data_IF_381565756907
#
_entry.id   IF_381565756907
#
_cell.length_a   1.000
_cell.length_b   1.000
_cell.length_c   1.000
_cell.angle_alpha   90.00
_cell.angle_beta   90.00
_cell.angle_gamma   90.00
#
_symmetry.space_group_name_H-M   'P 1'
#
loop_
_entity.id
_entity.type
_entity.pdbx_description
1 polymer ?
#
# COMPACT_ATOMS: atom_id res chain seq x y z
N UNK A 1 27.55 7.59 6.39
CA UNK A 1 27.83 6.03 7.11
C UNK A 1 29.06 5.80 7.31
N UNK A 2 29.09 5.03 8.41
CA UNK A 2 30.24 4.70 8.90
C UNK A 2 31.45 4.10 8.29
N UNK A 3 32.71 4.22 8.47
CA UNK A 3 33.79 3.36 7.62
C UNK A 3 33.87 2.46 7.91
N UNK A 4 33.87 1.91 8.98
CA UNK A 4 33.78 0.98 9.82
C UNK A 4 32.78 0.11 10.56
N UNK A 5 32.41 -1.41 10.66
CA UNK A 5 31.69 -1.50 11.29
C UNK A 5 31.39 -0.89 12.57
N UNK A 6 30.37 -1.37 12.95
CA UNK A 6 30.12 -1.48 15.01
C UNK A 6 29.14 -2.37 14.97
N UNK A 7 30.38 -2.88 16.23
CA UNK A 7 29.26 -3.88 16.80
C UNK A 7 28.03 -3.62 17.62
N UNK A 8 27.05 -4.53 17.57
CA UNK A 8 26.02 -4.26 18.03
C UNK A 8 26.20 -4.50 19.73
N UNK A 9 27.07 -5.85 19.78
CA UNK A 9 27.58 -6.02 21.11
C UNK A 9 28.07 -5.27 22.51
N UNK A 10 28.61 -4.22 21.61
CA UNK A 10 29.64 -2.98 22.52
C UNK A 10 28.66 -1.91 22.59
N UNK A 11 27.30 -2.03 22.15
CA UNK A 11 26.35 -0.78 22.12
C UNK A 11 25.77 -1.08 24.20
N UNK A 12 25.48 0.24 24.35
CA UNK A 12 24.66 0.38 25.18
C UNK A 12 22.90 -0.68 25.53
N UNK A 13 22.23 -1.00 26.71
CA UNK A 13 21.33 -2.07 26.72
C UNK A 13 20.24 -1.22 25.75
N UNK A 14 20.05 -0.44 26.56
CA UNK A 14 19.23 1.08 26.09
C UNK A 14 19.35 0.93 24.51
N UNK A 15 20.37 1.67 23.42
CA UNK A 15 20.29 1.29 22.57
C UNK A 15 20.36 0.39 21.32
N UNK A 16 20.85 -1.10 21.66
CA UNK A 16 20.01 -2.48 21.23
C UNK A 16 18.90 -2.65 20.98
N UNK A 17 18.11 -2.00 22.47
CA UNK A 17 16.27 -1.83 22.51
C UNK A 17 15.96 -1.80 21.40
N UNK A 18 16.35 -0.55 20.86
CA UNK A 18 15.51 0.34 19.74
C UNK A 18 16.09 0.06 18.45
N UNK A 19 16.72 -1.05 18.20
CA UNK A 19 17.36 -1.12 16.68
C UNK A 19 16.31 -1.97 16.10
N UNK A 20 15.76 -1.42 14.68
CA UNK A 20 14.64 -2.38 14.23
C UNK A 20 13.73 -1.71 14.72
N UNK A 21 13.55 -1.18 15.52
CA UNK A 21 12.23 -0.25 16.22
C UNK A 21 11.57 0.74 15.78
N UNK A 22 9.90 0.12 15.48
CA UNK A 22 9.00 2.09 14.83
C UNK A 22 8.70 2.73 16.10
N UNK A 23 8.59 4.18 15.87
CA UNK A 23 8.02 4.83 16.72
C UNK A 23 6.29 4.43 16.98
N UNK A 24 6.05 4.97 18.33
CA UNK A 24 4.57 4.21 18.31
C UNK A 24 3.70 4.60 17.15
N UNK A 25 3.63 5.94 16.69
CA UNK A 25 2.90 6.43 16.07
C UNK A 25 3.19 6.06 14.47
N UNK A 26 4.29 5.31 14.22
CA UNK A 26 4.23 4.61 13.09
C UNK A 26 4.67 3.29 12.90
N UNK A 27 4.04 2.64 14.39
CA UNK A 27 3.65 1.04 14.20
C UNK A 27 2.15 0.92 13.22
N UNK A 28 1.22 1.61 13.04
CA UNK A 28 0.25 1.57 11.92
C UNK A 28 0.76 1.34 10.38
N UNK A 29 1.84 2.31 10.51
CA UNK A 29 2.01 2.06 8.91
C UNK A 29 3.21 1.03 8.57
N UNK A 30 3.96 0.32 9.42
CA UNK A 30 4.48 -0.61 9.72
C UNK A 30 3.46 -1.67 9.16
N UNK A 31 2.82 -1.92 10.05
CA UNK A 31 1.35 -3.08 9.70
C UNK A 31 0.72 -3.22 8.47
N UNK A 32 0.63 -1.66 8.01
CA UNK A 32 -0.09 -1.58 6.29
C UNK A 32 1.27 -2.39 5.52
N UNK A 33 2.75 -2.25 5.62
CA UNK A 33 3.21 -2.29 4.53
C UNK A 33 3.64 -3.70 4.93
N UNK A 34 3.49 -4.41 6.26
CA UNK A 34 3.72 -5.87 5.90
C UNK A 34 2.53 -6.52 5.61
N UNK A 35 0.87 -5.95 5.90
CA UNK A 35 0.11 -6.30 4.75
C UNK A 35 0.23 -6.47 3.33
N UNK A 36 0.75 -5.40 3.08
CA UNK A 36 0.92 -5.62 1.29
C UNK A 36 2.14 -6.28 0.82
N UNK A 37 3.19 -6.74 1.81
CA UNK A 37 4.08 -8.10 1.63
C UNK A 37 5.72 -7.21 1.80
N UNK A 38 5.53 -6.15 2.44
CA UNK A 38 6.92 -5.48 3.17
C UNK A 38 7.63 -6.44 4.44
N UNK A 39 9.47 -6.58 4.30
CA UNK A 39 9.44 -7.22 5.69
C UNK A 39 10.83 -6.60 5.69
N UNK A 40 11.23 -6.92 7.29
CA UNK A 40 12.71 -6.13 8.12
C UNK A 40 13.41 -7.60 7.08
N UNK A 41 14.58 -6.79 6.52
CA UNK A 41 15.77 -7.46 5.86
C UNK A 41 16.94 -7.41 6.57
N UNK A 42 16.95 -6.76 8.01
CA UNK A 42 18.62 -6.65 9.18
C UNK A 42 19.05 -5.48 8.61
N UNK A 43 17.95 -4.58 7.74
CA UNK A 43 18.42 -3.27 7.15
C UNK A 43 17.99 -1.73 8.07
N UNK A 44 18.77 -0.95 8.56
CA UNK A 44 18.26 0.27 9.41
C UNK A 44 18.52 1.90 9.57
N UNK A 45 17.55 2.64 9.68
CA UNK A 45 18.15 4.33 9.09
C UNK A 45 19.20 4.34 10.24
N UNK A 46 20.06 5.19 10.05
CA UNK A 46 21.41 5.90 10.64
C UNK A 46 21.26 6.70 11.62
N UNK A 47 20.56 7.49 11.46
CA UNK A 47 20.09 8.63 12.89
C UNK A 47 19.25 7.70 13.92
N UNK A 48 17.77 6.85 13.72
CA UNK A 48 17.16 6.26 15.11
C UNK A 48 17.14 4.94 15.03
N UNK A 49 17.73 4.50 14.00
CA UNK A 49 17.86 2.80 14.42
C UNK A 49 16.43 2.21 13.54
N UNK A 50 15.55 2.91 12.96
CA UNK A 50 14.02 2.70 12.65
C UNK A 50 14.65 1.52 11.32
N UNK A 51 13.48 0.48 11.41
CA UNK A 51 13.99 -0.72 10.55
C UNK A 51 13.48 -0.07 8.84
N UNK A 52 14.33 -0.60 7.69
CA UNK A 52 13.62 -0.32 6.73
C UNK A 52 13.32 -1.70 5.99
N UNK A 53 12.13 -1.47 5.84
CA UNK A 53 10.90 -2.33 5.23
C UNK A 53 11.54 -2.55 3.46
N UNK A 54 11.34 -3.88 3.21
CA UNK A 54 12.10 -4.11 1.89
C UNK A 54 10.71 -5.32 1.72
N UNK A 55 10.20 -5.43 0.22
CA UNK A 55 9.62 -6.17 -0.84
C UNK A 55 10.48 -6.17 -2.22
N UNK A 56 9.80 -7.41 -2.62
CA UNK A 56 10.32 -7.48 -4.05
C UNK A 56 9.15 -7.37 -4.52
N UNK A 57 8.55 -6.18 -5.70
CA UNK A 57 7.86 -5.99 -6.42
C UNK A 57 6.57 -6.58 -6.91
N UNK A 58 7.31 -8.07 -7.39
CA UNK A 58 6.04 -9.31 -7.29
C UNK A 58 5.75 -9.65 -6.42
N UNK A 59 5.92 -9.20 -5.30
CA UNK A 59 5.47 -9.91 -3.80
C UNK A 59 4.45 -8.86 -2.97
N UNK A 60 4.65 -7.61 -3.69
CA UNK A 60 3.71 -6.74 -3.07
C UNK A 60 2.33 -6.45 -3.47
N UNK A 61 1.59 -7.00 -2.56
CA UNK A 61 0.00 -7.26 -2.64
C UNK A 61 -0.73 -6.34 -3.56
N UNK A 62 -0.49 -4.77 -3.29
CA UNK A 62 -1.08 -3.72 -4.36
C UNK A 62 -1.01 -3.75 -5.91
N UNK A 63 0.67 -4.59 -6.27
CA UNK A 63 1.13 -4.42 -7.68
C UNK A 63 0.33 -5.57 -8.12
N UNK A 64 0.91 -6.83 -7.39
CA UNK A 64 0.60 -8.34 -8.01
C UNK A 64 -0.80 -8.84 -8.27
N UNK A 65 -1.67 -8.30 -7.88
CA UNK A 65 -3.15 -8.34 -7.54
C UNK A 65 -3.95 -7.36 -8.10
N UNK A 66 -3.40 -6.12 -8.01
CA UNK A 66 -4.35 -5.42 -9.17
C UNK A 66 -4.68 -6.03 -10.22
N UNK A 67 -5.74 -5.25 -10.78
CA UNK A 67 -6.09 -5.30 -11.91
C UNK A 67 -6.69 -4.37 -12.83
N UNK A 68 -6.79 -4.52 -14.21
CA UNK A 68 -6.73 -3.24 -14.90
C UNK A 68 -8.21 -3.62 -15.63
N UNK A 69 -9.19 -3.12 -15.41
CA UNK A 69 -10.79 -3.24 -15.11
C UNK A 69 -11.21 -1.94 -16.09
N UNK A 70 -12.08 -2.33 -17.38
CA UNK A 70 -12.99 -0.93 -17.49
C UNK A 70 -13.75 -0.59 -16.59
N UNK A 71 -14.03 1.17 -16.78
CA UNK A 71 -15.04 1.74 -15.75
C UNK A 71 -16.31 1.26 -15.51
N UNK A 72 -16.73 0.90 -16.80
CA UNK A 72 -18.24 0.11 -16.67
C UNK A 72 -18.42 -0.45 -15.96
N UNK A 73 -17.34 -1.93 -15.88
CA UNK A 73 -17.70 -2.97 -14.70
C UNK A 73 -17.50 -2.86 -13.60
N UNK A 74 -17.03 -1.28 -13.12
CA UNK A 74 -17.10 -0.43 -11.53
C UNK A 74 -17.89 -0.24 -11.02
N UNK A 75 -19.34 0.59 -12.07
CA UNK A 75 -20.45 1.36 -11.96
C UNK A 75 -21.29 0.39 -11.00
N UNK A 76 -21.50 -1.15 -10.87
CA UNK A 76 -22.29 -1.87 -10.03
C UNK A 76 -21.79 -1.61 -8.57
N UNK A 77 -22.45 -2.71 -7.89
CA UNK A 77 -22.21 -3.19 -6.60
C UNK A 77 -20.72 -3.85 -6.22
N UNK A 78 -19.73 -2.77 -5.86
CA UNK A 78 -18.48 -3.81 -5.52
C UNK A 78 -18.70 -4.30 -4.33
N UNK A 79 -17.91 -5.74 -4.59
CA UNK A 79 -18.43 -6.59 -2.94
C UNK A 79 -17.43 -6.27 -1.92
N UNK A 80 -16.30 -5.54 -1.89
CA UNK A 80 -15.62 -4.76 -1.16
C UNK A 80 -15.41 -3.03 -1.00
N UNK A 81 -14.45 -2.52 -0.20
CA UNK A 81 -13.83 -1.45 -0.51
C UNK A 81 -12.84 -1.43 -1.21
N UNK A 82 -12.42 -0.60 -2.04
CA UNK A 82 -11.55 -0.51 -3.34
C UNK A 82 -10.39 0.46 -3.89
N UNK A 83 -9.23 0.75 -4.06
CA UNK A 83 -8.67 1.53 -4.77
C UNK A 83 -8.41 1.63 -6.33
N UNK A 84 -8.89 2.43 -6.20
CA UNK A 84 -8.87 2.74 -7.99
C UNK A 84 -7.89 3.81 -8.60
N UNK A 85 -7.30 3.55 -9.24
CA UNK A 85 -6.21 5.02 -10.15
C UNK A 85 -6.78 4.88 -11.57
N UNK A 86 -6.43 5.58 -11.72
CA UNK A 86 -6.97 6.31 -13.43
C UNK A 86 -6.08 5.68 -14.28
N UNK A 87 -4.19 5.43 -13.68
CA UNK A 87 -3.35 4.86 -14.29
C UNK A 87 -2.73 5.63 -15.92
N UNK A 88 -3.00 7.20 -15.82
CA UNK A 88 -2.27 7.80 -16.07
C UNK A 88 -1.17 8.42 -15.43
N UNK A 89 0.47 8.85 -16.35
CA UNK A 89 0.97 9.63 -15.73
C UNK A 89 1.50 10.96 -15.52
N UNK A 90 1.43 11.86 -16.17
CA UNK A 90 0.95 13.13 -15.78
C UNK A 90 0.17 13.68 -14.92
N UNK A 91 -0.72 12.97 -15.30
CA UNK A 91 -2.39 13.43 -13.88
C UNK A 91 -2.81 11.97 -13.31
N UNK A 92 -1.92 11.73 -12.57
CA UNK A 92 -2.45 10.51 -11.69
C UNK A 92 -3.45 11.04 -11.02
N UNK A 93 -4.67 9.99 -10.78
CA UNK A 93 -5.25 10.10 -9.83
C UNK A 93 -5.51 8.48 -8.83
N UNK A 94 -5.72 8.39 -7.81
CA UNK A 94 -6.17 7.27 -7.29
C UNK A 94 -7.75 7.94 -5.98
N UNK A 95 -8.56 7.02 -6.20
CA UNK A 95 -9.65 7.16 -4.87
C UNK A 95 -9.91 6.06 -4.25
N UNK A 96 -10.51 5.70 -3.19
CA UNK A 96 -11.11 4.58 -2.22
C UNK A 96 -12.56 4.81 -2.54
N UNK A 97 -12.73 3.76 -2.95
CA UNK A 97 -13.93 3.88 -3.14
C UNK A 97 -14.65 2.87 -2.15
N UNK A 98 -15.91 3.23 -1.65
CA UNK A 98 -16.46 2.54 0.00
C UNK A 98 -17.17 3.50 0.00
N UNK A 99 -18.35 2.73 0.26
CA UNK A 99 -20.12 3.54 0.80
C UNK A 99 -20.53 2.67 1.46
N UNK A 100 -21.25 3.37 2.57
CA UNK A 100 -21.64 2.53 3.76
C UNK A 100 -22.98 1.41 3.31
N UNK A 101 -23.66 1.63 2.25
CA UNK A 101 -24.58 0.98 1.98
C UNK A 101 -24.35 0.36 0.14
N UNK A 102 -23.80 1.00 -0.77
CA UNK A 102 -23.58 0.30 -2.14
C UNK A 102 -22.16 0.96 -2.52
N UNK A 103 -21.10 0.20 -2.51
CA UNK A 103 -19.70 0.67 -3.16
C UNK A 103 -20.15 0.95 -4.77
N UNK A 104 -19.62 1.83 -5.62
CA UNK A 104 -20.02 1.91 -7.10
C UNK A 104 -18.88 3.05 -7.30
N UNK A 105 -18.41 3.41 -8.40
CA UNK A 105 -17.87 4.52 -9.20
C UNK A 105 -19.48 5.16 -9.76
N UNK A 106 -19.14 6.47 -8.58
CA UNK A 106 -20.49 7.40 -9.79
C UNK A 106 -19.99 8.25 -10.24
N UNK A 107 -20.86 8.89 -10.42
CA UNK A 107 -20.31 10.29 -11.34
C UNK A 107 -19.56 11.39 -10.72
N UNK A 108 -19.23 11.82 -9.91
CA UNK A 108 -18.52 12.11 -8.89
C UNK A 108 -17.04 11.62 -9.03
N UNK A 109 -17.18 9.97 -8.53
CA UNK A 109 -15.66 9.56 -8.79
C UNK A 109 -15.08 9.39 -9.92
N UNK A 110 -15.79 9.69 -11.31
CA UNK A 110 -15.39 9.36 -12.53
C UNK A 110 -14.43 11.24 -12.84
N UNK A 111 -15.49 12.08 -12.22
CA UNK A 111 -15.01 13.12 -12.59
C UNK A 111 -14.09 13.48 -11.96
N UNK A 112 -13.69 13.24 -10.38
CA UNK A 112 -12.71 13.24 -9.63
C UNK A 112 -10.83 12.50 -10.01
N UNK A 113 -11.46 11.28 -10.42
CA UNK A 113 -10.93 10.59 -11.75
C UNK A 113 -10.07 11.15 -12.92
N UNK A 114 -10.91 11.83 -13.43
CA UNK A 114 -10.69 12.25 -14.87
C UNK A 114 -10.53 11.21 -16.25
N UNK A 115 -11.58 10.75 -15.76
CA UNK A 115 -11.61 8.90 -16.51
C UNK A 115 -13.64 9.00 -16.97
N UNK A 116 -13.58 8.72 -18.29
CA UNK A 116 -14.84 8.30 -18.94
C UNK A 116 -15.53 7.05 -18.80
N UNK A 117 -16.42 6.55 -18.80
CA UNK A 117 -17.06 5.36 -18.91
C UNK A 117 -15.89 4.41 -19.56
N UNK A 118 -15.97 4.59 -20.70
CA UNK A 118 -14.95 3.77 -21.79
C UNK A 118 -13.68 3.75 -21.11
N UNK A 119 -12.85 4.23 -20.42
CA UNK A 119 -11.70 4.08 -19.85
C UNK A 119 -11.27 2.83 -19.18
N UNK A 120 -9.93 2.57 -18.88
CA UNK A 120 -9.54 1.52 -18.05
C UNK A 120 -8.97 2.26 -17.39
N UNK A 121 -9.17 1.46 -15.50
CA UNK A 121 -8.78 1.94 -14.95
C UNK A 121 -7.84 0.49 -13.78
N UNK A 122 -6.95 1.14 -13.01
CA UNK A 122 -5.95 0.26 -11.94
C UNK A 122 -7.02 0.23 -10.87
N UNK A 123 -7.56 -1.36 -10.49
CA UNK A 123 -8.47 -1.67 -8.85
C UNK A 123 -7.38 -3.18 -8.11
N UNK A 124 -7.87 -2.38 -7.16
CA UNK A 124 -7.21 -3.44 -6.05
C UNK A 124 -8.01 -3.55 -4.62
N UNK A 125 -8.26 -4.30 -3.74
CA UNK A 125 -9.09 -4.17 -2.79
C UNK A 125 -8.40 -3.64 -1.66
N UNK A 126 -8.99 -2.73 -1.03
CA UNK A 126 -8.42 -1.98 0.47
C UNK A 126 -7.79 -3.30 1.40
N UNK A 127 -8.90 -4.13 1.78
CA UNK A 127 -7.87 -5.06 2.58
C UNK A 127 -7.17 -6.31 1.79
N UNK A 128 -6.45 -7.07 2.26
CA UNK A 128 -5.93 -8.66 1.61
C UNK A 128 -7.08 -9.48 1.51
N UNK A 129 -7.15 -9.63 2.69
CA UNK A 129 -8.87 -10.54 3.19
C UNK A 129 -9.93 -10.50 2.43
N UNK A 130 -10.40 -8.99 1.91
CA UNK A 130 -10.94 -8.70 0.82
C UNK A 130 -11.10 -9.75 -0.76
N UNK A 131 -10.05 -9.58 -1.02
CA UNK A 131 -9.91 -10.75 -2.65
C UNK A 131 -10.11 -11.56 -3.08
N UNK A 132 -11.51 -11.76 -2.59
CA UNK A 132 -12.33 -13.01 -3.14
C UNK A 132 -12.40 -12.27 -4.95
N UNK A 133 -11.74 -13.03 -5.56
CA UNK A 133 -11.26 -13.23 -6.93
C UNK A 133 -12.75 -12.14 -7.78
N UNK A 134 -12.38 -11.56 -8.63
CA UNK A 134 -13.42 -11.41 -9.89
C UNK A 134 -13.53 -12.17 -10.67
N UNK A 135 -13.50 -13.44 -10.40
CA UNK A 135 -13.94 -14.57 -11.38
C UNK A 135 -15.17 -14.89 -11.80
#
# INVERSE_FOLDING_TARGET
MPAYPIYISLLPEAARGVIGQVHPNTAPARAILEKEGFSWRGSVDIFDAGPVLEADTDQIRAVRDSQRLPVRQLMGDLPAPTLVANGQFDNFRALLVAHEEQVSLDSAALDALQVSETDRVYTVTLNPEDNRSWR
#
